data_IF_041403609376
#
_entry.id   IF_041403609376
#
_cell.length_a   1.000
_cell.length_b   1.000
_cell.length_c   1.000
_cell.angle_alpha   90.00
_cell.angle_beta   90.00
_cell.angle_gamma   90.00
#
_symmetry.space_group_name_H-M   'P 1'
#
loop_
_entity.id
_entity.type
_entity.pdbx_description
1 polymer ?
#
# COMPACT_ATOMS: atom_id res chain seq x y z
N UNK A 1 -1.98 2.12 -55.30
CA UNK A 1 -2.46 2.06 -54.15
C UNK A 1 -1.86 1.38 -52.78
N UNK A 2 -2.32 1.86 -51.81
CA UNK A 2 -1.49 2.18 -49.85
C UNK A 2 -1.89 0.84 -49.72
N UNK A 3 -0.76 0.17 -49.00
CA UNK A 3 -0.31 0.12 -47.04
C UNK A 3 0.84 0.71 -46.66
N UNK A 4 0.24 1.62 -45.60
CA UNK A 4 1.55 2.06 -44.39
C UNK A 4 1.13 1.25 -43.73
N UNK A 5 2.92 0.78 -43.40
CA UNK A 5 2.69 -0.17 -41.53
C UNK A 5 3.03 1.62 -40.86
N UNK A 6 2.65 1.48 -39.60
CA UNK A 6 2.48 1.83 -38.64
C UNK A 6 3.74 1.38 -37.57
N UNK A 7 5.05 2.05 -37.82
CA UNK A 7 6.29 1.53 -37.26
C UNK A 7 6.06 2.25 -35.28
N UNK A 8 5.59 1.24 -34.59
CA UNK A 8 5.51 2.26 -33.08
C UNK A 8 7.07 1.65 -32.23
N UNK A 9 7.81 2.67 -31.89
CA UNK A 9 9.17 2.76 -31.05
C UNK A 9 9.09 2.94 -29.68
N UNK A 10 9.07 1.79 -29.10
CA UNK A 10 9.14 1.78 -27.66
C UNK A 10 10.59 2.30 -27.34
N UNK A 11 10.61 2.67 -25.71
CA UNK A 11 11.55 3.71 -25.28
C UNK A 11 11.67 3.58 -24.29
N UNK A 12 12.75 3.35 -23.60
CA UNK A 12 13.13 2.57 -22.19
C UNK A 12 14.16 3.45 -21.44
N UNK A 13 13.80 3.20 -19.77
CA UNK A 13 13.96 3.82 -18.73
C UNK A 13 14.79 2.97 -17.73
N UNK A 14 16.01 3.76 -17.07
CA UNK A 14 16.18 2.93 -15.60
C UNK A 14 16.57 3.98 -14.27
N UNK A 15 16.09 3.27 -13.74
CA UNK A 15 15.46 4.18 -11.83
C UNK A 15 16.41 3.70 -11.08
N UNK A 16 16.84 4.73 -10.24
CA UNK A 16 18.51 4.53 -9.16
C UNK A 16 17.84 4.22 -7.86
N UNK A 17 18.05 3.38 -7.08
CA UNK A 17 17.92 3.01 -5.37
C UNK A 17 19.15 2.61 -4.74
N UNK A 18 20.36 3.49 -4.12
CA UNK A 18 21.64 3.18 -3.08
C UNK A 18 20.68 2.32 -1.67
N UNK A 19 21.53 1.65 -1.07
CA UNK A 19 20.86 0.83 -0.17
C UNK A 19 22.37 0.64 0.41
N UNK A 20 22.91 0.76 1.14
CA UNK A 20 24.28 0.48 2.40
C UNK A 20 24.43 -0.49 3.11
N UNK A 21 25.41 -1.82 2.97
CA UNK A 21 26.18 -2.64 4.03
C UNK A 21 27.44 -2.33 4.27
N UNK A 22 27.71 -1.84 5.34
CA UNK A 22 29.36 -1.61 5.68
C UNK A 22 29.75 -3.05 6.09
N UNK A 23 31.00 -3.49 5.29
CA UNK A 23 31.36 -4.26 6.37
C UNK A 23 32.73 -3.96 6.86
N UNK A 24 33.10 -4.15 8.01
CA UNK A 24 34.22 -3.91 8.92
C UNK A 24 35.81 -4.99 8.76
N UNK A 25 36.64 -4.31 8.43
CA UNK A 25 37.71 -4.85 8.39
C UNK A 25 38.29 -5.03 9.51
N UNK A 26 39.07 -5.71 10.17
CA UNK A 26 39.43 -6.44 11.37
C UNK A 26 40.74 -6.14 10.73
N UNK A 27 42.02 -5.79 10.96
CA UNK A 27 43.48 -6.38 11.04
C UNK A 27 44.38 -6.24 12.64
N UNK A 28 44.67 -7.28 13.02
CA UNK A 28 46.27 -7.51 13.97
C UNK A 28 45.36 -7.23 15.25
N UNK A 29 46.32 -8.28 16.16
CA UNK A 29 46.10 -8.63 17.47
C UNK A 29 47.32 -7.22 18.55
N UNK A 30 45.86 -7.64 19.74
CA UNK A 30 46.54 -6.72 21.10
C UNK A 30 45.27 -6.05 21.78
N UNK A 31 45.46 -6.58 23.24
CA UNK A 31 44.34 -6.26 23.84
C UNK A 31 43.39 -5.04 23.96
N UNK A 32 42.30 -4.76 23.32
CA UNK A 32 41.89 -3.38 22.61
C UNK A 32 39.97 -4.04 23.01
N UNK A 33 39.71 -3.48 24.33
CA UNK A 33 38.70 -2.86 24.83
C UNK A 33 37.92 -1.63 23.85
N UNK A 34 37.81 -2.04 22.33
CA UNK A 34 37.05 -1.18 21.33
C UNK A 34 36.07 0.14 22.25
N UNK A 35 36.78 1.42 22.04
CA UNK A 35 35.93 1.90 21.99
C UNK A 35 34.75 2.03 20.64
N UNK A 36 33.62 1.59 21.01
CA UNK A 36 32.47 1.66 19.90
C UNK A 36 32.38 3.40 19.50
N UNK A 37 33.36 4.19 18.96
CA UNK A 37 32.80 5.29 18.11
C UNK A 37 31.85 5.10 16.70
N UNK A 38 30.67 5.33 17.22
CA UNK A 38 30.00 5.07 15.47
C UNK A 38 29.93 6.17 15.03
N UNK A 39 30.36 5.87 13.02
CA UNK A 39 30.28 6.82 12.89
C UNK A 39 29.53 7.27 12.24
N UNK A 40 30.03 9.24 12.14
CA UNK A 40 29.25 9.79 11.86
C UNK A 40 28.33 9.98 11.07
N UNK A 41 26.80 10.48 11.21
CA UNK A 41 25.71 10.08 10.40
C UNK A 41 25.52 11.19 9.22
N UNK A 42 27.10 11.98 9.30
CA UNK A 42 26.62 13.64 7.99
C UNK A 42 28.24 13.06 7.98
N UNK A 43 28.58 12.74 6.39
CA UNK A 43 29.96 12.86 5.79
C UNK A 43 30.15 14.04 5.37
N UNK A 44 31.70 13.73 5.34
CA UNK A 44 32.01 15.59 3.96
C UNK A 44 31.32 15.39 3.37
N UNK A 45 30.86 14.81 2.23
CA UNK A 45 29.87 15.04 1.11
C UNK A 45 28.81 16.06 1.44
N UNK A 46 28.09 15.93 2.95
CA UNK A 46 27.02 16.20 3.18
C UNK A 46 27.65 18.36 3.59
N UNK A 47 28.29 18.12 4.23
CA UNK A 47 29.07 19.51 4.45
C UNK A 47 29.50 20.06 3.43
N UNK A 48 29.91 19.32 2.40
CA UNK A 48 30.45 20.12 0.72
C UNK A 48 29.51 20.18 0.03
N UNK A 49 28.07 19.51 0.34
CA UNK A 49 27.07 19.25 -0.82
C UNK A 49 27.51 18.21 -1.61
N UNK A 50 28.82 17.66 -1.77
CA UNK A 50 28.75 17.28 -3.08
C UNK A 50 27.67 15.91 -3.87
N UNK A 51 27.42 16.73 -5.09
CA UNK A 51 26.16 15.70 -5.55
C UNK A 51 26.99 14.61 -6.60
N UNK A 52 28.31 14.80 -6.35
CA UNK A 52 28.60 13.51 -7.78
C UNK A 52 29.03 12.54 -6.23
N UNK A 53 28.92 12.53 -5.06
CA UNK A 53 29.48 11.41 -3.87
C UNK A 53 28.75 10.58 -3.88
N UNK A 54 28.24 9.31 -3.66
CA UNK A 54 27.03 8.38 -2.91
C UNK A 54 27.29 8.34 -1.60
N UNK A 55 28.00 9.23 -1.10
CA UNK A 55 28.57 9.15 0.26
C UNK A 55 27.69 10.13 1.10
N UNK A 56 26.32 11.13 0.33
CA UNK A 56 26.00 12.22 0.49
C UNK A 56 24.77 11.72 0.73
N UNK A 57 23.76 11.91 2.01
CA UNK A 57 22.53 12.13 2.59
C UNK A 57 22.45 10.12 2.59
N UNK A 58 23.39 9.55 3.37
CA UNK A 58 22.91 8.31 3.78
C UNK A 58 21.78 7.81 4.16
N UNK A 59 20.85 8.87 5.33
CA UNK A 59 19.58 8.53 5.45
C UNK A 59 18.47 8.67 4.68
N UNK A 60 18.97 8.82 2.82
CA UNK A 60 18.30 8.76 1.71
C UNK A 60 18.25 8.28 0.32
N UNK A 61 17.28 7.68 -0.43
CA UNK A 61 17.36 6.85 -1.40
C UNK A 61 18.35 8.53 -2.38
N UNK A 62 19.35 8.47 -2.93
CA UNK A 62 20.16 8.87 -4.37
C UNK A 62 19.37 8.77 -5.70
N UNK A 63 19.37 9.74 -6.54
CA UNK A 63 18.68 9.25 -8.07
C UNK A 63 19.70 9.61 -8.87
N UNK A 64 19.91 8.75 -9.59
CA UNK A 64 21.19 9.26 -10.90
C UNK A 64 20.32 10.07 -11.79
N UNK A 65 20.84 11.12 -12.18
CA UNK A 65 20.34 12.51 -13.17
C UNK A 65 21.74 12.55 -13.63
N UNK A 66 21.79 12.24 -15.37
CA UNK A 66 22.35 12.84 -16.15
C UNK A 66 21.76 14.27 -16.66
N UNK A 67 22.98 15.25 -16.97
CA UNK A 67 22.55 16.44 -18.15
C UNK A 67 23.06 15.94 -19.66
N UNK A 68 21.55 15.98 -20.30
CA UNK A 68 21.99 15.76 -21.70
C UNK A 68 20.81 16.08 -22.75
N UNK A 69 20.75 15.60 -24.40
CA UNK A 69 19.77 15.42 -24.90
C UNK A 69 18.82 14.31 -24.93
N UNK A 70 17.83 14.50 -23.55
CA UNK A 70 16.55 13.71 -23.84
C UNK A 70 15.99 13.39 -24.83
N UNK A 71 15.25 12.42 -24.83
CA UNK A 71 14.51 12.12 -26.07
C UNK A 71 13.53 12.62 -25.43
N UNK A 72 12.46 13.35 -26.30
CA UNK A 72 11.29 14.02 -26.34
C UNK A 72 11.56 15.49 -25.34
N UNK A 73 12.55 15.77 -25.21
CA UNK A 73 13.00 17.24 -24.97
C UNK A 73 11.93 18.83 -25.10
N UNK A 74 11.52 19.37 -24.80
CA UNK A 74 10.65 20.18 -25.62
C UNK A 74 11.22 21.25 -26.27
N UNK A 75 12.54 21.74 -26.31
CA UNK A 75 13.44 22.06 -26.41
C UNK A 75 14.87 21.10 -26.83
N UNK A 76 15.47 21.41 -28.30
CA UNK A 76 16.75 20.70 -28.54
C UNK A 76 18.17 20.95 -27.29
N UNK A 77 17.94 21.98 -26.21
CA UNK A 77 18.62 22.20 -25.69
C UNK A 77 18.52 21.16 -24.66
N UNK A 78 20.04 20.75 -23.87
CA UNK A 78 20.03 19.22 -22.62
C UNK A 78 19.22 19.87 -21.79
N UNK A 79 18.39 18.66 -20.81
CA UNK A 79 17.63 18.78 -20.35
C UNK A 79 18.82 17.67 -18.84
N UNK A 80 17.64 17.69 -17.71
CA UNK A 80 18.10 16.65 -16.59
C UNK A 80 17.07 15.33 -17.34
N UNK A 81 17.95 14.48 -17.19
CA UNK A 81 17.16 12.83 -17.36
C UNK A 81 17.43 11.95 -17.07
N UNK A 82 16.84 10.67 -16.79
CA UNK A 82 17.33 8.87 -15.85
C UNK A 82 18.13 8.68 -17.59
N UNK A 83 19.07 7.88 -17.17
CA UNK A 83 19.69 6.89 -18.34
C UNK A 83 18.82 6.20 -19.03
N UNK A 84 18.51 6.28 -20.46
CA UNK A 84 17.68 5.94 -21.37
C UNK A 84 18.33 5.30 -22.75
N UNK A 85 17.39 4.15 -23.20
CA UNK A 85 17.93 3.72 -24.49
C UNK A 85 16.66 3.72 -25.08
N UNK A 86 16.71 3.62 -26.52
CA UNK A 86 15.46 3.34 -27.69
C UNK A 86 15.58 1.34 -27.70
N UNK A 87 14.44 1.27 -27.33
CA UNK A 87 14.57 -0.50 -27.49
C UNK A 87 13.78 -0.81 -29.53
N UNK A 88 15.02 -1.42 -29.30
CA UNK A 88 15.03 -2.30 -30.84
C UNK A 88 14.62 -3.54 -30.26
N UNK A 89 13.66 -4.12 -31.66
CA UNK A 89 13.36 -5.55 -31.20
C UNK A 89 13.47 -6.75 -30.78
N UNK A 90 15.21 -6.85 -30.53
CA UNK A 90 16.44 -7.86 -30.65
C UNK A 90 16.34 -8.51 -29.67
N UNK A 91 15.94 -8.13 -28.65
CA UNK A 91 15.99 -8.41 -26.92
C UNK A 91 14.92 -8.29 -25.84
N UNK A 92 15.09 -8.36 -24.65
CA UNK A 92 13.92 -8.10 -23.21
C UNK A 92 13.92 -6.80 -23.59
N UNK A 93 12.70 -6.21 -22.81
CA UNK A 93 12.87 -4.74 -22.42
C UNK A 93 13.87 -4.74 -21.44
N UNK A 94 14.11 -5.70 -20.14
CA UNK A 94 15.05 -5.35 -19.69
C UNK A 94 16.91 -5.29 -19.53
N UNK A 95 17.30 -6.28 -20.76
CA UNK A 95 18.13 -6.30 -21.42
C UNK A 95 18.86 -5.02 -22.13
N UNK A 96 18.00 -4.49 -22.21
CA UNK A 96 17.79 -2.62 -23.20
C UNK A 96 17.97 -2.10 -22.08
N UNK A 97 17.46 -2.32 -20.88
CA UNK A 97 17.60 -1.37 -19.69
C UNK A 97 19.12 -1.29 -18.96
N UNK A 98 19.61 -2.69 -18.81
CA UNK A 98 20.43 -3.41 -18.80
C UNK A 98 21.90 -2.27 -19.37
N UNK A 99 21.59 -2.63 -20.88
CA UNK A 99 22.21 -2.18 -21.79
C UNK A 99 22.45 -0.64 -21.97
N UNK A 100 21.28 -0.29 -21.69
CA UNK A 100 21.33 1.28 -21.39
C UNK A 100 22.06 2.06 -20.12
N UNK A 101 22.21 1.28 -18.96
CA UNK A 101 22.55 1.56 -17.62
C UNK A 101 24.54 1.09 -18.32
N UNK A 102 24.67 0.14 -18.36
CA UNK A 102 25.86 -0.24 -18.90
C UNK A 102 26.93 0.35 -19.71
N UNK A 103 26.13 0.98 -20.69
CA UNK A 103 26.53 2.37 -21.79
C UNK A 103 27.14 3.76 -20.80
N UNK A 104 27.02 3.61 -19.98
CA UNK A 104 26.96 5.21 -19.10
C UNK A 104 28.05 4.37 -17.82
N UNK A 105 27.95 3.09 -17.49
CA UNK A 105 28.80 3.20 -16.06
C UNK A 105 29.67 2.16 -16.26
N UNK A 106 29.89 1.42 -17.53
CA UNK A 106 30.74 0.54 -18.17
C UNK A 106 30.76 -0.85 -17.89
N UNK A 107 30.60 -1.09 -16.17
CA UNK A 107 30.68 -2.23 -16.05
C UNK A 107 29.73 -2.71 -14.77
N UNK A 108 28.02 -3.09 -14.69
CA UNK A 108 27.00 -3.26 -14.00
C UNK A 108 27.70 -4.47 -12.61
N UNK A 109 28.55 -5.25 -12.83
CA UNK A 109 29.34 -5.93 -11.35
C UNK A 109 28.66 -5.73 -10.38
N UNK A 110 28.51 -4.47 -9.58
CA UNK A 110 27.72 -3.86 -8.60
C UNK A 110 26.53 -3.15 -8.39
N UNK A 111 25.85 -3.56 -9.88
CA UNK A 111 24.25 -2.86 -10.05
C UNK A 111 23.27 -4.04 -10.15
N UNK A 112 22.12 -4.52 -9.50
CA UNK A 112 21.53 -5.03 -9.58
C UNK A 112 20.09 -5.15 -9.82
N UNK A 113 19.45 -5.13 -11.06
CA UNK A 113 17.91 -5.13 -11.70
C UNK A 113 16.74 -5.84 -10.62
N UNK A 114 15.92 -4.72 -10.02
CA UNK A 114 14.64 -5.23 -9.06
C UNK A 114 13.69 -5.50 -10.15
N UNK A 115 13.81 -7.18 -10.56
CA UNK A 115 12.89 -8.02 -10.97
C UNK A 115 12.81 -7.87 -12.62
N UNK A 116 11.95 -8.55 -13.40
CA UNK A 116 12.07 -8.94 -15.20
C UNK A 116 10.72 -7.96 -15.68
N UNK A 117 10.11 -7.32 -14.82
CA UNK A 117 9.19 -6.35 -15.27
C UNK A 117 9.41 -5.07 -14.97
N UNK A 118 9.11 -4.14 -15.92
CA UNK A 118 8.69 -2.61 -15.68
C UNK A 118 7.74 -1.97 -14.50
N UNK A 119 8.64 -1.17 -13.29
CA UNK A 119 7.61 -0.81 -12.49
C UNK A 119 7.14 0.01 -12.47
N UNK A 120 6.81 0.84 -13.99
CA UNK A 120 5.76 1.91 -13.96
C UNK A 120 5.66 2.40 -15.48
N UNK A 121 4.67 2.58 -16.53
CA UNK A 121 5.17 3.22 -17.53
C UNK A 121 4.42 4.79 -17.81
N UNK A 122 5.04 5.58 -18.81
CA UNK A 122 4.38 6.74 -18.59
C UNK A 122 4.11 6.80 -20.31
N UNK A 123 2.87 7.77 -20.74
CA UNK A 123 2.81 8.08 -22.25
C UNK A 123 3.44 8.87 -22.34
N UNK A 124 4.24 9.70 -23.22
CA UNK A 124 4.66 11.09 -23.61
C UNK A 124 3.80 11.47 -24.73
N UNK A 125 3.15 12.13 -24.82
CA UNK A 125 2.65 12.90 -26.15
C UNK A 125 3.45 13.72 -26.96
N UNK A 126 2.92 14.03 -28.35
CA UNK A 126 4.48 14.57 -28.95
C UNK A 126 3.86 16.25 -28.10
N UNK A 127 5.32 16.80 -28.36
CA UNK A 127 5.60 18.04 -28.06
C UNK A 127 5.41 19.04 -29.61
N UNK A 128 4.98 19.85 -29.11
CA UNK A 128 4.64 20.62 -30.49
C UNK A 128 5.87 21.35 -31.36
N UNK A 129 6.72 21.03 -30.41
CA UNK A 129 7.92 21.60 -31.23
C UNK A 129 8.98 20.49 -32.18
N UNK A 130 8.18 18.76 -31.95
CA UNK A 130 8.77 17.79 -32.70
C UNK A 130 7.68 17.24 -33.74
N UNK A 131 7.25 17.82 -34.65
CA UNK A 131 7.20 18.26 -35.93
C UNK A 131 7.06 16.44 -36.39
N UNK A 132 6.47 15.80 -36.12
CA UNK A 132 6.59 13.90 -36.98
C UNK A 132 6.55 13.01 -35.99
N UNK A 133 6.90 13.23 -34.57
CA UNK A 133 6.95 11.78 -33.41
C UNK A 133 5.49 11.69 -33.24
N UNK A 134 5.41 10.13 -33.45
CA UNK A 134 4.23 9.57 -32.76
C UNK A 134 4.20 9.47 -31.28
N UNK A 135 3.29 9.36 -30.54
CA UNK A 135 3.47 9.28 -28.71
C UNK A 135 3.65 8.00 -28.21
N UNK A 136 5.24 7.90 -27.74
CA UNK A 136 5.67 7.13 -26.94
C UNK A 136 5.62 6.66 -25.71
N UNK A 137 5.51 5.06 -25.25
CA UNK A 137 5.59 4.62 -24.05
C UNK A 137 6.65 4.45 -23.51
N UNK A 138 6.98 5.52 -22.52
CA UNK A 138 8.13 5.48 -21.36
C UNK A 138 8.29 4.16 -20.33
N UNK A 139 8.87 2.73 -20.02
CA UNK A 139 9.10 2.05 -19.20
C UNK A 139 9.92 2.39 -18.39
N UNK A 140 9.76 2.25 -17.13
CA UNK A 140 10.61 2.16 -15.69
C UNK A 140 10.95 0.79 -15.48
N UNK A 141 12.52 0.74 -15.34
CA UNK A 141 12.96 -0.39 -14.33
C UNK A 141 13.71 0.23 -13.34
N UNK A 142 13.81 -0.35 -12.54
CA UNK A 142 14.45 -0.50 -11.29
C UNK A 142 16.08 -0.95 -10.69
N UNK A 143 16.75 -0.03 -10.61
CA UNK A 143 18.22 -0.87 -10.56
C UNK A 143 18.58 0.01 -9.18
N UNK A 144 19.67 -1.04 -8.36
CA UNK A 144 20.34 -0.57 -7.02
C UNK A 144 21.82 -0.96 -7.06
N UNK A 145 22.34 -0.24 -6.24
CA UNK A 145 24.01 -0.57 -6.27
C UNK A 145 24.23 -1.24 -5.03
N UNK A 146 24.92 -2.71 -5.11
CA UNK A 146 25.20 -2.66 -3.89
C UNK A 146 26.80 -3.23 -3.36
N UNK A 147 27.59 -2.52 -3.54
CA UNK A 147 29.03 -2.77 -2.98
C UNK A 147 30.15 -1.77 -3.77
N UNK A 148 29.72 -1.21 -4.04
CA UNK A 148 30.89 0.30 -4.31
C UNK A 148 30.43 1.67 -4.66
N UNK A 149 31.48 2.89 -4.02
CA UNK A 149 30.86 3.92 -3.71
C UNK A 149 31.57 4.31 -5.06
N UNK A 150 32.23 4.35 -5.88
CA UNK A 150 32.63 4.52 -6.80
C UNK A 150 32.29 4.19 -8.40
N UNK A 151 31.88 5.07 -9.24
CA UNK A 151 31.58 4.30 -10.73
C UNK A 151 32.11 5.74 -11.45
N UNK A 152 32.70 4.73 -12.45
CA UNK A 152 33.41 6.05 -13.40
C UNK A 152 32.44 6.25 -14.71
N UNK A 153 31.42 7.23 -14.22
CA UNK A 153 30.58 7.17 -15.24
C UNK A 153 31.43 8.59 -15.94
N UNK A 154 31.92 7.54 -17.65
CA UNK A 154 32.72 8.23 -17.93
C UNK A 154 31.97 9.03 -19.18
N UNK A 155 31.09 8.07 -20.03
CA UNK A 155 30.21 8.94 -21.08
C UNK A 155 29.04 9.37 -20.63
N UNK A 156 28.96 10.86 -20.35
CA UNK A 156 27.78 11.37 -20.09
C UNK A 156 28.36 13.33 -19.86
N UNK A 157 28.10 14.16 -20.44
CA UNK A 157 28.36 15.84 -20.10
C UNK A 157 28.33 16.12 -18.41
N UNK A 158 27.33 15.59 -17.91
CA UNK A 158 27.17 16.07 -16.45
C UNK A 158 26.65 14.94 -15.66
N UNK A 159 26.79 14.63 -14.52
CA UNK A 159 26.02 13.88 -13.81
C UNK A 159 25.97 14.16 -12.31
N UNK A 160 24.86 14.18 -11.84
CA UNK A 160 23.93 14.65 -10.28
C UNK A 160 23.73 13.60 -9.61
N UNK A 161 23.91 12.92 -8.37
CA UNK A 161 22.66 12.15 -7.22
C UNK A 161 22.07 13.59 -6.97
N UNK A 162 20.63 13.04 -6.76
CA UNK A 162 19.70 13.99 -6.45
C UNK A 162 19.05 12.61 -5.63
N UNK A 163 18.57 13.83 -4.26
CA UNK A 163 17.77 13.14 -3.45
C UNK A 163 15.97 13.51 -4.19
N UNK A 164 14.85 11.98 -3.44
CA UNK A 164 13.89 12.43 -3.98
C UNK A 164 13.18 14.12 -3.80
N UNK A 165 13.42 14.15 -2.91
CA UNK A 165 12.90 16.11 -2.50
C UNK A 165 13.41 17.03 -3.76
N UNK A 166 14.79 16.63 -4.08
CA UNK A 166 15.97 17.87 -5.00
C UNK A 166 15.18 17.28 -6.31
N UNK A 167 14.95 16.19 -6.21
CA UNK A 167 13.95 15.90 -8.05
C UNK A 167 12.50 16.71 -8.13
N UNK A 168 11.98 16.37 -7.13
CA UNK A 168 11.10 16.86 -7.03
C UNK A 168 10.93 18.50 -7.61
N UNK A 169 11.78 19.13 -6.36
CA UNK A 169 12.26 20.47 -6.53
C UNK A 169 12.59 21.37 -8.19
N UNK A 170 13.65 20.16 -8.47
CA UNK A 170 14.24 20.74 -10.22
C UNK A 170 12.79 20.38 -11.07
N UNK A 171 11.81 19.74 -11.06
CA UNK A 171 10.97 19.54 -11.60
C UNK A 171 9.83 20.71 -11.35
N UNK A 172 9.57 21.41 -10.57
CA UNK A 172 9.43 22.76 -9.87
C UNK A 172 9.91 23.54 -10.87
N UNK A 173 10.96 24.02 -11.08
CA UNK A 173 11.82 24.85 -12.00
C UNK A 173 11.91 24.92 -13.40
N UNK A 174 11.35 23.59 -14.04
CA UNK A 174 11.31 23.82 -15.19
C UNK A 174 9.76 23.60 -15.40
N UNK A 175 9.05 23.38 -14.44
CA UNK A 175 7.29 23.17 -14.91
C UNK A 175 6.25 24.44 -14.46
N UNK A 176 7.04 25.35 -14.32
CA UNK A 176 5.97 26.74 -14.24
C UNK A 176 4.76 26.70 -15.32
N UNK A 177 5.05 25.93 -16.69
CA UNK A 177 4.37 26.07 -17.21
C UNK A 177 3.37 24.96 -17.93
N UNK A 178 3.94 24.26 -17.63
CA UNK A 178 2.94 22.23 -17.46
C UNK A 178 2.87 21.89 -15.90
N UNK A 179 2.73 22.28 -15.28
CA UNK A 179 1.97 22.23 -13.77
C UNK A 179 0.37 22.56 -14.42
N UNK A 180 -0.30 22.05 -15.25
CA UNK A 180 -1.50 21.58 -15.55
C UNK A 180 -1.86 20.34 -14.32
N UNK A 181 -2.54 20.73 -12.91
CA UNK A 181 -3.04 19.40 -12.25
C UNK A 181 -2.75 18.23 -12.47
N UNK A 182 -2.58 17.28 -12.02
CA UNK A 182 -2.16 15.79 -11.91
C UNK A 182 -3.53 15.65 -12.81
N UNK A 183 -3.64 15.65 -14.08
CA UNK A 183 -4.26 15.26 -15.57
C UNK A 183 -5.40 13.77 -15.22
N UNK A 184 -5.81 13.48 -14.27
CA UNK A 184 -6.54 12.22 -13.96
C UNK A 184 -8.10 12.72 -14.98
N UNK A 185 -8.14 11.15 -15.61
CA UNK A 185 -9.43 11.52 -16.71
C UNK A 185 -9.96 12.51 -17.07
N UNK A 186 -10.27 12.89 -18.46
CA UNK A 186 -11.02 13.51 -19.21
C UNK A 186 -12.47 12.99 -19.16
N UNK A 187 -12.89 11.56 -18.49
CA UNK A 187 -13.99 11.48 -17.73
C UNK A 187 -14.64 11.98 -16.51
N UNK A 188 -15.90 12.55 -16.99
CA UNK A 188 -16.56 13.07 -15.98
C UNK A 188 -16.83 12.02 -14.57
N UNK A 189 -16.36 11.49 -14.43
CA UNK A 189 -16.90 10.00 -13.45
C UNK A 189 -16.16 10.50 -11.90
N UNK A 190 -17.43 10.81 -11.23
CA UNK A 190 -16.31 11.39 -9.89
C UNK A 190 -16.40 10.10 -9.06
N UNK A 191 -15.37 10.34 -8.19
CA UNK A 191 -14.70 8.89 -7.30
C UNK A 191 -15.26 9.03 -6.00
N UNK A 192 -15.14 8.09 -5.73
CA UNK A 192 -16.06 7.96 -4.09
C UNK A 192 -15.04 6.78 -3.47
N UNK A 193 -14.50 7.46 -2.18
CA UNK A 193 -14.25 6.22 -0.99
C UNK A 193 -14.86 6.10 -0.27
N UNK A 194 -15.50 4.82 -0.32
CA UNK A 194 -15.72 4.42 0.76
C UNK A 194 -15.25 3.54 1.77
N UNK A 195 -15.53 3.69 3.22
CA UNK A 195 -14.60 2.81 4.66
C UNK A 195 -15.85 1.56 4.62
N UNK A 196 -15.17 0.66 4.47
CA UNK A 196 -16.00 -0.63 5.85
C UNK A 196 -14.70 -1.07 6.50
N UNK A 197 -15.64 -0.10 8.05
CA UNK A 197 -15.56 -0.37 9.12
C UNK A 197 -16.05 -1.53 10.13
N UNK A 198 -14.87 -2.33 10.52
CA UNK A 198 -14.52 -3.37 10.66
C UNK A 198 -14.79 -3.90 12.20
N UNK A 199 -15.36 -4.54 13.02
CA UNK A 199 -14.86 -5.05 14.38
C UNK A 199 -14.45 -6.64 13.93
N UNK A 200 -13.33 -6.95 14.34
CA UNK A 200 -13.03 -8.38 14.80
C UNK A 200 -13.32 -8.99 15.20
N UNK A 201 -13.88 -10.66 15.27
CA UNK A 201 -14.12 -12.08 16.54
C UNK A 201 -13.39 -11.46 17.48
N UNK A 202 -13.14 -11.45 18.62
CA UNK A 202 -13.18 -10.94 19.80
C UNK A 202 -12.90 -12.48 20.68
N UNK A 203 -14.04 -13.61 20.03
CA UNK A 203 -13.50 -15.17 20.91
C UNK A 203 -13.59 -15.78 19.13
N UNK A 204 -13.44 -16.86 19.83
CA UNK A 204 -13.35 -18.34 18.47
C UNK A 204 -14.48 -18.58 18.19
N UNK A 205 -14.98 -18.70 16.93
CA UNK A 205 -16.22 -19.37 16.66
C UNK A 205 -16.28 -20.46 16.88
N UNK A 206 -17.69 -20.92 17.09
CA UNK A 206 -18.21 -22.45 17.67
C UNK A 206 -17.69 -23.35 16.64
N UNK A 207 -16.70 -24.47 16.76
CA UNK A 207 -16.51 -25.45 16.17
C UNK A 207 -17.63 -26.22 15.92
N UNK A 208 -17.29 -26.62 14.51
CA UNK A 208 -18.54 -28.02 13.53
C UNK A 208 -18.61 -28.90 14.68
N UNK A 209 -19.67 -29.74 15.34
CA UNK A 209 -19.64 -30.91 16.26
C UNK A 209 -19.12 -32.41 15.04
N UNK A 210 -18.68 -32.32 13.89
CA UNK A 210 -18.19 -33.41 13.64
C UNK A 210 -16.87 -33.07 14.10
N UNK A 211 -16.03 -31.66 13.73
CA UNK A 211 -14.71 -31.38 13.57
C UNK A 211 -14.38 -32.03 15.33
N UNK A 212 -15.28 -30.75 16.21
CA UNK A 212 -15.34 -31.51 17.73
C UNK A 212 -15.00 -32.74 18.01
N UNK A 213 -15.50 -33.46 17.69
CA UNK A 213 -15.83 -34.99 17.56
C UNK A 213 -14.91 -35.58 17.57
N UNK A 214 -14.11 -35.31 15.57
CA UNK A 214 -12.80 -36.02 15.42
C UNK A 214 -11.58 -35.49 16.16
N UNK A 215 -12.01 -34.30 16.83
CA UNK A 215 -11.03 -33.77 17.88
C UNK A 215 -10.35 -34.38 18.89
N UNK A 216 -11.92 -34.64 19.97
CA UNK A 216 -11.87 -35.32 21.06
C UNK A 216 -11.64 -36.73 20.42
N UNK A 217 -11.63 -37.51 19.96
CA UNK A 217 -11.09 -39.01 19.17
C UNK A 217 -9.59 -38.82 19.13
N UNK A 218 -9.28 -38.07 17.81
CA UNK A 218 -7.74 -37.56 18.09
C UNK A 218 -6.98 -37.48 19.31
N UNK A 219 -7.56 -36.87 20.21
CA UNK A 219 -6.85 -36.29 21.27
C UNK A 219 -7.02 -37.67 22.29
N UNK A 220 -8.60 -38.82 22.67
CA UNK A 220 -7.68 -40.15 22.95
C UNK A 220 -6.91 -40.74 22.48
N UNK A 221 -7.00 -41.08 20.96
CA UNK A 221 -6.28 -41.94 20.28
C UNK A 221 -4.65 -41.64 20.91
N UNK A 222 -4.72 -40.56 20.36
CA UNK A 222 -3.13 -40.05 20.83
C UNK A 222 -2.28 -40.51 22.56
N UNK A 223 -3.50 -40.60 23.13
CA UNK A 223 -3.42 -40.88 24.93
C UNK A 223 -2.78 -42.09 24.88
N UNK A 224 -3.72 -42.99 24.45
CA UNK A 224 -3.30 -44.41 24.30
C UNK A 224 -1.97 -44.40 23.57
N UNK A 225 -1.17 -43.77 23.12
CA UNK A 225 0.00 -44.13 22.13
C UNK A 225 1.20 -43.19 22.25
N UNK A 226 0.61 -41.87 23.42
CA UNK A 226 1.68 -41.04 24.28
C UNK A 226 2.40 -41.72 24.94
N UNK A 227 3.75 -41.32 24.98
CA UNK A 227 4.75 -41.90 25.93
C UNK A 227 4.20 -41.32 27.26
N UNK A 228 3.64 -42.18 28.46
CA UNK A 228 3.11 -42.11 29.84
C UNK A 228 4.79 -41.20 30.30
N UNK A 229 5.09 -39.91 30.82
CA UNK A 229 5.72 -39.74 31.70
C UNK A 229 4.77 -40.18 33.32
N UNK A 230 6.58 -40.28 34.17
CA UNK A 230 6.57 -40.72 35.65
C UNK A 230 5.61 -40.16 36.04
N UNK A 231 4.58 -40.03 37.01
CA UNK A 231 4.08 -39.41 37.95
C UNK A 231 5.07 -38.53 39.04
N UNK A 232 5.81 -39.17 38.87
CA UNK A 232 7.29 -38.29 40.63
C UNK A 232 7.72 -37.28 39.63
N UNK A 233 7.45 -37.09 37.93
CA UNK A 233 7.90 -35.69 37.13
C UNK A 233 6.39 -34.73 37.08
N UNK A 234 4.86 -35.81 37.54
CA UNK A 234 4.14 -34.75 37.35
C UNK A 234 3.76 -33.97 38.81
N UNK A 235 3.61 -34.92 39.72
CA UNK A 235 3.50 -34.38 41.38
C UNK A 235 4.64 -33.76 41.70
N UNK A 236 5.51 -33.17 41.27
CA UNK A 236 6.44 -32.10 41.70
C UNK A 236 5.65 -31.31 41.76
N UNK A 237 4.72 -30.46 41.08
CA UNK A 237 3.89 -29.71 41.04
C UNK A 237 2.83 -29.33 42.36
N UNK A 238 2.54 -30.43 43.01
CA UNK A 238 1.20 -30.21 43.86
C UNK A 238 2.54 -29.81 45.39
N UNK A 239 3.79 -30.26 45.52
CA UNK A 239 4.11 -30.07 46.74
C UNK A 239 4.71 -28.23 46.93
N UNK A 240 4.35 -27.33 45.48
CA UNK A 240 3.70 -25.92 45.81
C UNK A 240 2.32 -25.90 46.23
N UNK A 241 2.43 -25.08 47.36
CA UNK A 241 0.89 -24.81 48.43
C UNK A 241 -0.09 -23.64 47.51
N UNK A 242 -1.15 -24.66 47.14
CA UNK A 242 -2.35 -24.32 46.37
C UNK A 242 -2.01 -22.54 47.21
N UNK A 243 -1.76 -21.53 45.97
CA UNK A 243 -2.14 -19.94 46.69
C UNK A 243 -2.99 -19.46 47.55
N UNK A 244 -3.25 -18.39 48.32
CA UNK A 244 -4.43 -18.13 48.76
C UNK A 244 -5.68 -17.20 48.17
N UNK A 245 -5.50 -17.76 46.68
CA UNK A 245 -6.88 -17.60 46.02
C UNK A 245 -7.32 -18.72 45.17
N UNK A 246 -8.14 -19.71 45.81
CA UNK A 246 -9.06 -20.75 45.37
C UNK A 246 -9.75 -20.15 44.81
N UNK A 247 -9.97 -19.34 43.68
CA UNK A 247 -11.53 -19.11 42.73
C UNK A 247 -11.13 -20.15 41.02
N UNK A 248 -12.14 -20.99 41.56
CA UNK A 248 -12.24 -21.83 40.19
C UNK A 248 -12.04 -21.03 39.04
N UNK A 249 -11.35 -21.08 38.11
CA UNK A 249 -11.10 -20.09 37.08
C UNK A 249 -12.66 -20.44 36.22
N UNK A 250 -13.65 -19.90 36.13
CA UNK A 250 -15.04 -20.01 35.41
C UNK A 250 -15.05 -18.87 33.81
N UNK A 251 -14.76 -19.29 32.90
CA UNK A 251 -14.70 -18.10 31.56
C UNK A 251 -16.62 -17.68 31.66
N UNK A 252 -16.38 -16.35 31.72
CA UNK A 252 -17.21 -15.38 31.03
C UNK A 252 -17.94 -16.53 29.90
N UNK A 253 -19.38 -16.12 30.23
CA UNK A 253 -20.16 -16.79 28.70
C UNK A 253 -20.00 -15.95 27.55
N UNK A 254 -20.29 -16.90 26.21
CA UNK A 254 -19.94 -16.42 25.19
C UNK A 254 -21.08 -15.52 24.42
N UNK A 255 -22.31 -15.71 25.59
CA UNK A 255 -23.35 -14.97 24.85
C UNK A 255 -23.48 -13.62 26.26
N UNK A 256 -23.74 -12.23 25.71
CA UNK A 256 -23.65 -11.08 26.22
C UNK A 256 -25.32 -10.56 26.20
N UNK A 257 -25.33 -9.76 27.37
CA UNK A 257 -26.90 -9.16 27.31
C UNK A 257 -27.39 -8.52 26.11
N UNK A 258 -26.57 -7.78 25.25
CA UNK A 258 -26.43 -7.59 23.96
C UNK A 258 -26.99 -8.19 22.81
N UNK A 259 -26.31 -9.42 23.03
CA UNK A 259 -26.84 -10.77 22.50
C UNK A 259 -28.18 -11.43 22.52
N UNK A 260 -28.59 -11.74 23.58
CA UNK A 260 -29.93 -11.28 24.41
C UNK A 260 -30.83 -10.54 24.22
N UNK A 261 -30.44 -9.38 23.55
CA UNK A 261 -31.64 -8.17 23.62
C UNK A 261 -31.46 -7.92 21.97
N UNK A 262 -30.92 -8.72 21.43
CA UNK A 262 -30.27 -8.66 20.21
C UNK A 262 -29.91 -6.57 19.36
N UNK A 263 -29.06 -6.20 20.50
CA UNK A 263 -28.85 -4.81 20.49
C UNK A 263 -28.01 -4.66 18.96
N UNK A 264 -28.41 -4.22 18.14
CA UNK A 264 -27.23 -3.64 17.53
C UNK A 264 -26.57 -2.59 17.33
N UNK A 265 -26.73 -1.74 18.10
CA UNK A 265 -25.87 -0.31 18.53
C UNK A 265 -24.75 -0.79 19.43
N UNK A 266 -24.79 -1.87 20.00
CA UNK A 266 -23.78 -2.89 20.52
C UNK A 266 -22.41 -3.48 20.49
N UNK A 267 -21.58 -2.84 20.37
CA UNK A 267 -20.35 -3.98 20.10
C UNK A 267 -20.22 -4.76 20.45
N UNK A 268 -20.44 -5.05 22.05
CA UNK A 268 -20.42 -6.00 22.55
C UNK A 268 -21.62 -7.74 22.01
N UNK A 269 -22.41 -7.65 21.22
CA UNK A 269 -23.28 -8.36 20.40
C UNK A 269 -21.84 -9.37 19.24
N UNK A 270 -22.01 -10.54 19.11
CA UNK A 270 -21.86 -11.32 18.74
C UNK A 270 -20.50 -11.18 18.44
N UNK A 271 -19.70 -11.70 19.44
CA UNK A 271 -18.34 -11.82 20.08
C UNK A 271 -17.55 -12.58 19.05
N UNK A 272 -18.16 -13.65 18.47
CA UNK A 272 -17.66 -14.82 17.64
C UNK A 272 -17.65 -14.25 15.94
N UNK A 273 -18.43 -12.94 16.03
CA UNK A 273 -18.20 -13.04 14.33
C UNK A 273 -17.71 -11.49 14.04
N UNK A 274 -17.72 -11.26 12.91
CA UNK A 274 -17.17 -9.72 12.42
C UNK A 274 -18.47 -8.80 12.48
N UNK A 275 -18.13 -7.73 13.29
CA UNK A 275 -19.29 -6.78 12.78
C UNK A 275 -19.46 -5.94 11.83
N UNK A 276 -19.53 -4.97 10.72
CA UNK A 276 -19.81 -3.97 10.05
C UNK A 276 -20.49 -2.86 10.71
N UNK A 277 -19.62 -1.20 10.27
CA UNK A 277 -20.69 0.29 10.68
C UNK A 277 -21.65 -0.05 9.55
N UNK A 278 -22.73 -0.11 9.57
CA UNK A 278 -23.36 0.80 8.71
C UNK A 278 -24.48 1.94 9.41
N UNK A 279 -24.42 3.27 8.22
CA UNK A 279 -25.04 4.40 8.53
C UNK A 279 -26.33 4.02 7.58
N UNK A 280 -27.43 5.15 8.76
CA UNK A 280 -28.27 5.57 7.90
C UNK A 280 -28.64 6.85 7.75
N UNK A 281 -28.23 7.45 6.60
CA UNK A 281 -28.41 8.55 5.60
C UNK A 281 -28.44 9.47 4.45
N UNK A 282 -27.83 10.39 3.95
CA UNK A 282 -27.67 10.84 2.53
C UNK A 282 -26.62 10.19 2.07
N UNK A 283 -26.54 8.88 1.22
CA UNK A 283 -25.53 8.31 0.93
C UNK A 283 -25.35 9.36 -1.03
N UNK A 284 -24.19 9.39 -1.14
CA UNK A 284 -24.12 9.59 -2.48
C UNK A 284 -24.51 8.55 -3.73
N UNK A 285 -24.98 9.26 -4.80
CA UNK A 285 -25.77 8.56 -5.70
C UNK A 285 -26.68 7.90 -4.84
N UNK A 286 -27.75 8.37 -3.91
CA UNK A 286 -29.60 7.93 -3.39
C UNK A 286 -30.21 8.40 -4.91
N UNK A 287 -31.04 8.00 -4.68
CA UNK A 287 -32.15 7.53 -6.37
C UNK A 287 -33.46 8.77 -5.70
N UNK A 288 -33.33 9.10 -4.57
CA UNK A 288 -33.93 10.06 -4.11
C UNK A 288 -33.15 10.59 -2.62
N UNK A 289 -33.58 12.10 -2.28
CA UNK A 289 -33.17 12.89 -0.96
C UNK A 289 -33.70 11.81 -0.12
N UNK A 290 -34.13 10.63 0.26
CA UNK A 290 -34.53 9.81 1.18
C UNK A 290 -33.64 8.96 1.79
N UNK A 291 -33.19 9.25 3.05
CA UNK A 291 -32.06 8.38 3.69
C UNK A 291 -31.93 6.66 3.21
N UNK A 292 -30.65 5.95 3.01
CA UNK A 292 -30.66 4.90 2.95
C UNK A 292 -29.36 4.39 3.69
N UNK A 293 -29.26 2.94 3.93
CA UNK A 293 -28.11 2.39 4.65
C UNK A 293 -27.30 2.80 3.66
N UNK A 294 -25.90 3.21 4.28
CA UNK A 294 -24.60 2.93 2.87
C UNK A 294 -23.45 3.10 4.13
N UNK A 295 -22.22 2.27 3.55
CA UNK A 295 -21.14 2.63 4.44
C UNK A 295 -20.58 4.10 4.44
N UNK A 296 -19.84 4.31 5.64
CA UNK A 296 -18.85 5.75 5.64
C UNK A 296 -18.24 6.05 4.43
N UNK A 297 -18.64 6.89 3.50
CA UNK A 297 -18.04 7.23 2.27
C UNK A 297 -18.16 8.87 2.00
N UNK A 298 -17.61 9.55 1.34
CA UNK A 298 -17.19 10.84 0.70
C UNK A 298 -16.34 10.44 -0.60
N UNK A 299 -17.24 11.58 -1.81
CA UNK A 299 -16.70 12.23 -2.45
C UNK A 299 -15.02 12.71 -3.05
N UNK A 300 -14.28 11.82 -3.44
CA UNK A 300 -12.86 12.41 -3.57
C UNK A 300 -12.96 13.95 -4.37
N UNK A 301 -12.06 14.76 -3.89
CA UNK A 301 -12.40 16.45 -4.24
C UNK A 301 -10.63 17.00 -4.75
N UNK A 302 -9.89 16.86 -3.58
CA UNK A 302 -9.03 17.45 -3.24
C UNK A 302 -7.69 16.70 -2.25
N UNK A 303 -7.96 15.85 -1.81
CA UNK A 303 -7.10 15.25 -1.02
C UNK A 303 -5.75 14.47 -1.55
N UNK A 304 -4.83 14.11 -0.72
CA UNK A 304 -3.61 13.90 -1.36
C UNK A 304 -3.66 12.28 -1.89
N UNK A 305 -4.52 11.43 -1.25
CA UNK A 305 -4.55 10.45 -1.53
C UNK A 305 -6.03 9.63 -1.32
N UNK A 306 -6.48 8.73 -2.14
CA UNK A 306 -7.85 8.28 -1.98
C UNK A 306 -7.86 7.50 -0.72
N UNK A 307 -6.96 7.17 0.24
CA UNK A 307 -6.96 6.40 1.45
C UNK A 307 -7.49 7.80 2.37
N UNK A 308 -6.29 8.71 2.14
CA UNK A 308 -6.69 9.67 3.10
C UNK A 308 -8.36 10.79 2.95
N UNK A 309 -8.68 10.61 1.89
CA UNK A 309 -10.20 10.92 1.52
C UNK A 309 -11.25 9.60 2.02
N UNK A 310 -10.55 8.46 2.65
CA UNK A 310 -11.63 7.62 3.01
C UNK A 310 -11.35 7.86 4.45
N UNK A 311 -9.53 7.86 4.98
CA UNK A 311 -9.63 8.21 6.71
C UNK A 311 -10.90 9.56 6.99
N UNK A 312 -10.32 10.53 6.54
CA UNK A 312 -11.44 11.61 6.65
C UNK A 312 -12.97 11.51 6.30
N UNK A 313 -13.26 10.58 5.53
CA UNK A 313 -14.85 10.18 5.70
C UNK A 313 -15.03 9.54 7.18
N UNK A 314 -13.78 8.60 7.60
CA UNK A 314 -14.62 8.35 8.69
C UNK A 314 -14.65 8.82 9.80
N UNK A 315 -13.42 9.84 9.63
CA UNK A 315 -12.87 11.07 10.70
C UNK A 315 -14.50 11.48 10.91
N UNK A 316 -14.66 11.73 9.85
CA UNK A 316 -15.93 12.91 9.77
C UNK A 316 -17.45 12.21 10.64
N UNK A 317 -17.56 11.21 11.22
CA UNK A 317 -18.45 10.39 11.63
C UNK A 317 -17.66 9.88 13.20
N UNK A 318 -17.15 9.33 13.45
CA UNK A 318 -16.22 8.64 14.76
C UNK A 318 -15.56 10.41 15.43
N UNK A 319 -15.22 10.48 14.47
CA UNK A 319 -14.00 11.87 15.29
C UNK A 319 -13.11 11.48 15.39
N UNK A 320 -12.43 10.88 16.51
CA UNK A 320 -10.99 9.98 16.63
C UNK A 320 -10.80 8.89 16.27
N UNK A 321 -9.33 9.18 15.38
CA UNK A 321 -9.23 7.92 14.56
C UNK A 321 -7.72 6.88 15.07
N UNK A 322 -7.82 7.71 16.20
CA UNK A 322 -6.70 6.72 17.09
C UNK A 322 -6.66 5.50 17.47
N UNK A 323 -8.18 4.81 18.02
CA UNK A 323 -8.29 3.50 17.97
C UNK A 323 -9.02 2.27 16.32
N UNK A 324 -8.54 3.13 15.59
CA UNK A 324 -8.75 2.76 13.92
C UNK A 324 -7.46 2.42 13.31
N UNK A 325 -7.65 1.07 12.22
CA UNK A 325 -6.70 0.99 11.61
C UNK A 325 -7.11 0.54 10.32
N UNK A 326 -6.75 1.65 9.16
CA UNK A 326 -6.77 1.19 7.71
C UNK A 326 -5.74 0.64 7.42
N UNK A 327 -5.84 -1.05 6.58
CA UNK A 327 -5.05 -2.24 6.37
C UNK A 327 -4.28 -1.84 5.51
N UNK A 328 -4.25 -1.15 4.52
CA UNK A 328 -3.75 -0.79 3.01
C UNK A 328 -3.70 0.51 2.65
N UNK A 329 -3.03 0.90 1.79
CA UNK A 329 -3.60 1.95 0.70
C UNK A 329 -3.88 2.02 -0.53
N UNK A 330 -4.19 0.44 -0.68
CA UNK A 330 -4.85 0.37 -2.00
C UNK A 330 -6.08 -0.26 -1.24
N UNK A 331 -7.58 0.44 -2.47
CA UNK A 331 -8.92 -0.22 -2.14
C UNK A 331 -8.57 -2.01 -1.86
N UNK A 332 -9.57 -2.47 -1.36
CA UNK A 332 -9.80 -3.92 -1.31
C UNK A 332 -10.98 -4.18 -2.53
N UNK A 333 -11.36 -3.36 -3.28
CA UNK A 333 -12.23 -3.33 -4.26
C UNK A 333 -12.80 -2.22 -4.73
N UNK A 334 -13.69 -2.24 -6.04
CA UNK A 334 -14.37 -1.19 -6.52
C UNK A 334 -15.82 -1.66 -7.43
N UNK A 335 -16.60 -0.84 -7.21
CA UNK A 335 -18.20 -0.95 -8.29
C UNK A 335 -17.88 0.67 -8.54
N UNK A 336 -18.51 0.65 -9.67
CA UNK A 336 -19.20 1.73 -10.96
C UNK A 336 -20.54 1.50 -10.67
N UNK A 337 -21.35 2.62 -10.24
CA UNK A 337 -22.63 2.59 -9.81
C UNK A 337 -22.76 3.77 -11.26
N UNK A 338 -23.99 2.93 -11.71
CA UNK A 338 -24.65 3.72 -13.30
C UNK A 338 -25.61 4.56 -12.87
N UNK A 339 -25.86 5.60 -13.31
CA UNK A 339 -26.83 6.46 -12.85
C UNK A 339 -27.76 5.74 -13.17
N UNK A 340 -29.33 6.09 -12.46
CA UNK A 340 -30.52 5.82 -12.33
C UNK A 340 -31.20 6.09 -13.37
N UNK A 341 -31.95 5.27 -14.50
CA UNK A 341 -32.93 6.10 -15.55
C UNK A 341 -34.08 7.07 -15.14
N UNK A 342 -34.08 7.24 -13.95
CA UNK A 342 -34.95 7.89 -13.18
C UNK A 342 -34.12 9.26 -12.68
N UNK A 343 -32.55 9.43 -12.66
CA UNK A 343 -32.01 11.19 -12.42
C UNK A 343 -31.54 11.34 -13.74
N UNK A 344 -32.52 12.07 -14.15
CA UNK A 344 -31.65 13.27 -15.25
C UNK A 344 -30.69 14.08 -14.83
N UNK A 345 -29.02 13.83 -14.90
CA UNK A 345 -28.13 14.22 -14.59
C UNK A 345 -27.42 13.97 -13.53
N UNK A 346 -27.10 12.22 -13.35
CA UNK A 346 -26.43 12.14 -12.23
C UNK A 346 -24.90 11.25 -13.17
N UNK A 347 -24.02 12.15 -12.82
CA UNK A 347 -22.67 11.43 -13.58
C UNK A 347 -22.63 9.38 -13.16
N UNK A 348 -22.14 8.64 -14.00
CA UNK A 348 -21.55 7.61 -13.16
C UNK A 348 -20.22 7.96 -12.58
N UNK A 349 -20.54 6.90 -11.39
CA UNK A 349 -19.20 6.83 -10.36
C UNK A 349 -18.93 6.07 -9.79
N UNK A 350 -17.14 5.93 -9.44
CA UNK A 350 -16.57 4.92 -9.46
C UNK A 350 -16.39 5.05 -7.69
N UNK A 351 -17.10 4.01 -6.90
CA UNK A 351 -16.66 3.93 -5.05
C UNK A 351 -15.72 2.68 -4.97
N UNK A 352 -14.88 3.38 -4.40
CA UNK A 352 -13.55 2.27 -3.70
C UNK A 352 -13.80 2.36 -2.47
N UNK A 353 -13.24 0.80 -2.14
CA UNK A 353 -14.01 -0.16 -0.69
C UNK A 353 -12.37 0.29 -0.52
N UNK A 354 -12.53 0.59 0.98
CA UNK A 354 -11.40 0.67 1.94
C UNK A 354 -11.46 0.09 3.43
N UNK A 355 -10.55 -1.28 3.78
CA UNK A 355 -10.69 -1.50 4.99
C UNK A 355 -10.16 -1.12 6.23
N UNK A 356 -11.04 -0.66 6.99
CA UNK A 356 -10.77 -0.14 8.51
C UNK A 356 -10.73 -1.17 9.46
N UNK A 357 -10.04 -1.55 10.37
CA UNK A 357 -10.28 -2.03 12.14
C UNK A 357 -10.52 -1.71 12.97
N UNK A 358 -11.45 -1.77 13.83
CA UNK A 358 -11.32 -1.27 15.11
C UNK A 358 -10.51 -2.36 16.45
N UNK A 359 -9.51 -1.37 16.98
CA UNK A 359 -8.41 -1.84 17.74
C UNK A 359 -9.31 -2.29 19.36
N UNK A 360 -9.53 -1.13 19.75
CA UNK A 360 -9.69 -0.92 21.73
C UNK A 360 -10.83 -0.10 21.81
N UNK A 361 -11.76 0.61 21.51
CA UNK A 361 -12.89 1.25 22.37
C UNK A 361 -13.88 0.94 21.88
N UNK A 362 -14.82 0.72 22.78
CA UNK A 362 -16.26 -0.03 22.37
C UNK A 362 -17.05 1.32 22.73
N UNK A 363 -17.12 2.18 22.76
CA UNK A 363 -17.59 3.71 22.90
C UNK A 363 -17.31 4.10 21.62
N UNK A 364 -18.49 4.84 20.40
CA UNK A 364 -17.98 5.80 19.61
C UNK A 364 -19.00 6.76 19.71
N UNK A 365 -19.13 8.01 19.91
CA UNK A 365 -20.17 9.25 19.45
C UNK A 365 -20.28 8.93 18.07
N UNK A 366 -21.08 8.35 17.40
CA UNK A 366 -20.80 8.25 15.69
C UNK A 366 -21.83 9.96 15.40
N UNK A 367 -21.40 10.55 14.92
CA UNK A 367 -21.90 11.92 14.12
C UNK A 367 -22.59 11.84 13.06
N UNK A 368 -23.55 12.87 12.66
CA UNK A 368 -23.67 13.26 11.19
C UNK A 368 -24.61 11.95 10.83
N UNK A 369 -24.87 11.17 11.16
CA UNK A 369 -25.91 10.48 10.80
C UNK A 369 -27.79 10.15 11.39
N UNK A 370 -28.34 9.72 11.04
CA UNK A 370 -29.61 9.85 11.60
C UNK A 370 -29.76 8.68 12.18
N UNK A 371 -29.17 7.69 12.26
CA UNK A 371 -28.88 6.33 12.71
C UNK A 371 -27.84 5.15 12.16
N UNK A 372 -27.56 4.64 13.06
CA UNK A 372 -26.27 3.72 13.12
C UNK A 372 -26.62 2.23 13.30
N UNK A 373 -25.59 1.32 12.52
CA UNK A 373 -26.01 -0.26 13.16
C UNK A 373 -24.69 -1.08 12.69
N UNK A 374 -24.69 -1.74 13.75
CA UNK A 374 -23.80 -2.84 13.57
C UNK A 374 -24.11 -4.10 13.23
N UNK A 375 -23.85 -5.02 11.91
CA UNK A 375 -24.46 -5.79 11.22
C UNK A 375 -23.39 -6.86 11.35
N UNK A 376 -23.53 -8.21 11.31
CA UNK A 376 -22.92 -9.24 10.88
C UNK A 376 -22.61 -9.49 9.25
N UNK A 377 -22.06 -10.31 8.90
CA UNK A 377 -21.63 -10.88 7.45
C UNK A 377 -23.58 -10.88 6.73
N UNK A 378 -24.46 -12.29 7.35
CA UNK A 378 -25.17 -12.95 7.08
C UNK A 378 -26.68 -11.66 7.18
N UNK A 379 -26.35 -10.39 7.98
CA UNK A 379 -27.22 -9.27 8.27
C UNK A 379 -27.10 -8.42 6.93
N UNK A 380 -25.66 -8.01 6.85
CA UNK A 380 -25.50 -7.02 5.83
C UNK A 380 -25.90 -7.45 4.36
N UNK A 381 -25.88 -8.67 4.09
CA UNK A 381 -26.58 -9.15 2.63
C UNK A 381 -28.09 -8.90 2.95
N UNK A 382 -28.65 -8.79 3.96
CA UNK A 382 -30.36 -8.25 3.50
C UNK A 382 -30.42 -6.91 3.78
N UNK A 383 -29.49 -6.03 4.23
CA UNK A 383 -29.36 -4.75 3.71
C UNK A 383 -29.22 -4.05 2.16
N UNK A 384 -28.43 -5.14 1.42
CA UNK A 384 -28.03 -4.95 0.18
C UNK A 384 -28.23 -5.97 -1.27
N UNK A 385 -29.09 -6.48 -1.21
CA UNK A 385 -29.81 -7.22 -1.49
C UNK A 385 -29.50 -7.34 -3.54
N UNK A 386 -29.34 -6.32 -3.92
CA UNK A 386 -28.66 -6.36 -5.45
C UNK A 386 -27.16 -6.54 -5.21
N UNK A 387 -26.32 -6.25 -4.20
CA UNK A 387 -24.80 -5.83 -4.16
C UNK A 387 -24.40 -7.04 -3.48
N UNK A 388 -25.37 -8.30 -2.80
CA UNK A 388 -25.14 -9.28 -2.28
C UNK A 388 -23.72 -9.93 -2.43
N UNK A 389 -24.00 -10.05 -4.06
CA UNK A 389 -22.70 -11.44 -4.58
C UNK A 389 -21.57 -10.62 -4.67
N UNK A 390 -21.10 -9.18 -4.87
CA UNK A 390 -20.17 -8.29 -4.39
C UNK A 390 -19.62 -8.18 -3.49
N UNK A 391 -20.80 -8.08 -2.58
CA UNK A 391 -20.03 -8.31 -1.00
C UNK A 391 -19.62 -9.38 -0.40
N UNK A 392 -20.00 -10.70 -0.85
CA UNK A 392 -19.91 -11.80 -0.55
C UNK A 392 -18.45 -12.21 -0.71
N UNK A 393 -17.88 -11.52 -1.80
CA UNK A 393 -16.63 -11.95 -2.41
C UNK A 393 -15.45 -11.02 -1.66
N UNK A 394 -15.89 -9.57 -1.12
CA UNK A 394 -15.30 -8.65 -0.83
C UNK A 394 -14.90 -9.39 0.81
N UNK A 395 -16.13 -9.58 1.44
CA UNK A 395 -15.77 -9.93 2.78
C UNK A 395 -15.74 -11.57 2.96
N UNK A 396 -14.57 -11.75 3.84
CA UNK A 396 -14.16 -13.01 4.88
C UNK A 396 -15.10 -13.33 5.76
N UNK A 397 -15.61 -14.44 5.63
CA UNK A 397 -16.65 -15.16 7.08
C UNK A 397 -15.48 -15.65 8.32
#
# INVERSE_FOLDING_TARGET
MLKSYHSWQYRLFVLFICSHKNYITARGKGDYQIDYVPAPRFTEADKNNDKRSLQRALDRRLYLLLYGKAHGAPSRKPVWHFPEKVYESEDTMRKCAESALESIIGDLSNTYFVGNAPMGHMVVQPSKYLSGSTSFKRFFFKSQVIATNKFNIAKCKDFVWVTKDELMKMKMSMVRSLLTTRGFSTSSEKLVASVLFERLPVVIPKIDPVVYAFQEFSFRWRQQYQRRYPDEFLDKSDARGKGDYQIDYVPAPRFTEADKNNDKRSLQRALDRRLYLLLYGKAHGAPSRKPVWHFPEKVYESEDTMRKCAESALESIIGDLSNTYFVGNAPMGHMVVQPSKYQSGSTSFKRFFFKSQLIATNKFNIAKCKDFVWVTKDELMKYFPEQAEFFNKMIIS
#
